data_IF_462182736651
#
_entry.id   IF_462182736651
#
_cell.length_a   1.000
_cell.length_b   1.000
_cell.length_c   1.000
_cell.angle_alpha   90.00
_cell.angle_beta   90.00
_cell.angle_gamma   90.00
#
_symmetry.space_group_name_H-M   'P 1'
#
loop_
_entity.id
_entity.type
_entity.pdbx_description
1 polymer ?
#
# COMPACT_ATOMS: atom_id res chain seq x y z
N UNK A 1 -29.77 -12.11 -65.53
CA UNK A 1 -29.89 -13.19 -64.35
C UNK A 1 -28.18 -12.06 -63.70
N UNK A 2 -28.80 -11.38 -62.93
CA UNK A 2 -28.09 -10.52 -61.66
C UNK A 2 -26.73 -11.04 -61.07
N UNK A 3 -25.35 -11.34 -61.50
CA UNK A 3 -24.10 -11.57 -60.63
C UNK A 3 -24.35 -10.99 -59.32
N UNK A 4 -24.94 -10.93 -58.40
CA UNK A 4 -24.74 -10.21 -57.26
C UNK A 4 -23.25 -10.29 -56.79
N UNK A 5 -22.20 -9.73 -56.71
CA UNK A 5 -20.96 -9.60 -56.04
C UNK A 5 -21.22 -9.47 -54.57
N UNK A 6 -21.42 -10.71 -54.00
CA UNK A 6 -21.17 -10.63 -51.73
C UNK A 6 -19.75 -10.42 -52.16
N UNK A 7 -20.07 -8.85 -51.03
CA UNK A 7 -18.71 -7.66 -51.00
C UNK A 7 -19.09 -8.57 -49.67
N UNK A 8 -17.90 -9.64 -49.58
CA UNK A 8 -17.04 -10.10 -48.40
C UNK A 8 -17.15 -8.88 -47.32
N UNK A 9 -17.89 -8.97 -46.21
CA UNK A 9 -17.58 -8.56 -45.15
C UNK A 9 -16.12 -8.41 -44.44
N UNK A 10 -15.48 -7.79 -44.33
CA UNK A 10 -13.38 -8.07 -43.83
C UNK A 10 -13.94 -9.35 -42.34
N UNK A 11 -13.34 -9.88 -42.47
CA UNK A 11 -13.36 -11.03 -41.54
C UNK A 11 -12.90 -9.85 -39.66
N UNK A 12 -13.52 -10.69 -39.11
CA UNK A 12 -12.78 -10.81 -37.89
C UNK A 12 -11.17 -10.19 -37.53
N UNK A 13 -10.77 -9.44 -37.12
CA UNK A 13 -9.07 -9.21 -36.78
C UNK A 13 -9.00 -10.08 -35.46
N UNK A 14 -8.87 -11.42 -35.53
CA UNK A 14 -8.07 -12.56 -34.61
C UNK A 14 -6.68 -12.23 -33.77
N UNK A 15 -6.29 -11.12 -34.74
CA UNK A 15 -4.20 -11.32 -34.82
C UNK A 15 -4.24 -10.57 -33.06
N UNK A 16 -3.52 -11.12 -32.50
CA UNK A 16 -3.04 -11.60 -30.68
C UNK A 16 -4.07 -11.82 -29.90
N UNK A 17 -5.12 -13.09 -30.45
CA UNK A 17 -5.85 -13.67 -29.69
C UNK A 17 -5.15 -14.49 -28.65
N UNK A 18 -5.14 -14.71 -27.46
CA UNK A 18 -4.33 -15.56 -26.96
C UNK A 18 -2.93 -14.84 -26.14
N UNK A 19 -2.41 -13.97 -26.65
CA UNK A 19 -0.82 -13.48 -26.09
C UNK A 19 -1.48 -11.93 -25.72
N UNK A 20 -1.79 -11.21 -27.03
CA UNK A 20 -1.99 -9.62 -26.30
C UNK A 20 -3.59 -9.17 -25.98
N UNK A 21 -4.15 -10.01 -26.52
CA UNK A 21 -5.47 -10.09 -26.42
C UNK A 21 -5.99 -11.18 -26.17
N UNK A 22 -7.05 -10.90 -24.85
CA UNK A 22 -7.95 -11.94 -23.98
C UNK A 22 -9.05 -12.79 -25.20
N UNK A 23 -9.91 -11.61 -25.12
CA UNK A 23 -10.93 -11.85 -25.67
C UNK A 23 -11.77 -10.45 -27.11
N UNK A 24 -12.68 -10.78 -28.22
CA UNK A 24 -13.10 -10.24 -28.74
C UNK A 24 -14.18 -10.20 -29.34
N UNK A 25 -15.61 -9.24 -29.49
CA UNK A 25 -16.75 -9.39 -30.03
C UNK A 25 -16.67 -10.42 -31.69
N UNK A 26 -17.27 -11.38 -31.76
CA UNK A 26 -17.23 -11.84 -33.18
C UNK A 26 -18.82 -11.36 -33.42
N UNK A 27 -19.15 -11.26 -34.87
CA UNK A 27 -20.42 -10.87 -35.52
C UNK A 27 -20.76 -12.35 -36.38
N UNK A 28 -22.12 -12.15 -36.64
CA UNK A 28 -22.48 -13.48 -37.36
C UNK A 28 -21.78 -13.73 -38.46
N UNK A 29 -21.34 -15.34 -38.87
CA UNK A 29 -20.18 -15.23 -40.08
C UNK A 29 -19.25 -15.16 -39.61
N UNK A 30 -18.12 -14.52 -38.80
CA UNK A 30 -16.92 -14.81 -38.86
C UNK A 30 -16.58 -15.74 -38.11
N UNK A 31 -15.23 -16.15 -38.18
CA UNK A 31 -14.92 -17.91 -37.75
C UNK A 31 -14.38 -17.47 -36.21
N UNK A 32 -14.69 -18.12 -35.03
CA UNK A 32 -13.87 -17.94 -33.93
C UNK A 32 -12.12 -18.85 -34.34
N UNK A 33 -10.74 -18.53 -33.88
CA UNK A 33 -10.29 -19.20 -34.22
C UNK A 33 -9.99 -20.58 -33.41
N UNK A 34 -9.41 -21.81 -34.18
CA UNK A 34 -9.13 -22.79 -32.80
C UNK A 34 -8.43 -22.48 -31.93
N UNK A 35 -8.68 -23.21 -30.59
CA UNK A 35 -8.50 -23.60 -29.39
C UNK A 35 -8.70 -21.84 -28.74
N UNK A 36 -10.12 -20.95 -29.30
CA UNK A 36 -10.51 -20.41 -28.70
C UNK A 36 -11.83 -20.97 -27.74
N UNK A 37 -12.79 -20.20 -27.12
CA UNK A 37 -13.79 -20.44 -26.74
C UNK A 37 -14.57 -19.30 -26.76
N UNK A 38 -16.01 -19.36 -27.49
CA UNK A 38 -17.15 -19.12 -28.00
C UNK A 38 -18.03 -18.83 -26.98
N UNK A 39 -18.60 -17.68 -26.40
CA UNK A 39 -19.79 -17.52 -25.62
C UNK A 39 -20.64 -16.26 -26.49
N UNK A 40 -22.17 -16.96 -26.48
CA UNK A 40 -22.95 -16.62 -27.18
C UNK A 40 -24.04 -15.91 -25.79
N UNK A 41 -24.50 -14.62 -26.29
CA UNK A 41 -25.31 -13.61 -24.56
C UNK A 41 -26.36 -13.77 -25.77
N UNK A 42 -27.88 -13.94 -25.36
CA UNK A 42 -29.09 -13.62 -25.29
C UNK A 42 -29.24 -12.05 -25.35
N UNK A 43 -30.61 -11.65 -26.00
CA UNK A 43 -30.95 -10.30 -25.24
C UNK A 43 -31.17 -9.86 -23.91
N UNK A 44 -31.31 -11.18 -23.23
CA UNK A 44 -31.29 -10.69 -21.22
C UNK A 44 -29.98 -11.25 -20.89
N UNK A 45 -29.01 -11.31 -21.44
CA UNK A 45 -27.92 -11.30 -20.96
C UNK A 45 -26.76 -12.80 -20.08
N UNK A 46 -28.07 -13.58 -20.68
CA UNK A 46 -27.46 -15.15 -20.45
C UNK A 46 -26.86 -15.55 -21.37
N UNK A 47 -25.16 -15.99 -20.88
CA UNK A 47 -24.36 -16.86 -21.97
C UNK A 47 -24.52 -18.31 -22.12
N UNK A 48 -24.11 -19.31 -23.49
CA UNK A 48 -23.97 -20.06 -23.28
C UNK A 48 -22.74 -20.30 -23.98
N UNK A 49 -21.49 -20.75 -23.53
CA UNK A 49 -20.18 -21.90 -24.13
C UNK A 49 -20.67 -22.38 -25.35
N UNK A 50 -20.19 -22.37 -26.65
CA UNK A 50 -20.54 -23.55 -28.13
C UNK A 50 -18.72 -23.27 -28.23
N UNK A 51 -18.73 -24.65 -29.25
CA UNK A 51 -17.54 -24.52 -29.58
C UNK A 51 -17.45 -23.79 -30.44
N UNK A 52 -15.70 -23.67 -31.13
CA UNK A 52 -15.46 -22.56 -31.82
C UNK A 52 -15.39 -23.28 -33.03
N UNK A 53 -15.96 -21.89 -34.23
CA UNK A 53 -16.12 -22.27 -35.53
C UNK A 53 -16.81 -20.88 -36.01
N UNK A 54 -17.69 -21.19 -37.02
CA UNK A 54 -18.52 -20.05 -37.69
C UNK A 54 -19.53 -19.63 -36.69
N UNK A 55 -19.21 -18.37 -36.35
CA UNK A 55 -20.14 -18.27 -35.22
C UNK A 55 -21.44 -17.77 -36.13
N UNK A 56 -22.53 -18.14 -35.24
CA UNK A 56 -23.96 -17.98 -35.88
C UNK A 56 -24.89 -17.33 -34.41
N UNK A 57 -25.46 -16.01 -34.44
CA UNK A 57 -26.04 -14.93 -33.81
C UNK A 57 -27.66 -14.84 -34.31
N UNK A 58 -28.70 -15.16 -33.28
CA UNK A 58 -29.70 -14.81 -33.58
C UNK A 58 -30.08 -13.46 -33.46
N UNK A 59 -31.43 -12.91 -33.52
CA UNK A 59 -31.47 -11.55 -33.88
C UNK A 59 -31.79 -11.24 -32.23
N UNK A 60 -30.53 -10.16 -32.31
CA UNK A 60 -30.43 -9.68 -30.21
C UNK A 60 -29.42 -10.46 -29.57
N UNK A 61 -29.14 -11.35 -30.08
CA UNK A 61 -27.48 -12.13 -29.39
C UNK A 61 -26.19 -11.14 -30.00
N UNK A 62 -25.71 -11.68 -29.12
CA UNK A 62 -23.74 -11.15 -29.14
C UNK A 62 -23.19 -12.51 -28.89
N UNK A 63 -21.96 -12.40 -29.87
CA UNK A 63 -20.98 -13.31 -29.76
C UNK A 63 -19.45 -12.87 -29.33
N UNK A 64 -18.96 -13.51 -27.97
CA UNK A 64 -17.37 -13.33 -27.73
C UNK A 64 -16.51 -14.63 -28.26
N UNK A 65 -15.50 -14.26 -28.75
CA UNK A 65 -14.34 -15.08 -28.12
C UNK A 65 -13.54 -15.02 -27.11
N UNK A 66 -12.71 -16.03 -26.73
CA UNK A 66 -11.77 -15.64 -25.91
C UNK A 66 -10.88 -16.88 -25.87
N UNK A 67 -9.74 -16.93 -25.82
CA UNK A 67 -8.16 -17.83 -25.60
C UNK A 67 -8.39 -18.04 -23.78
N UNK A 68 -8.42 -19.24 -23.31
CA UNK A 68 -8.10 -19.59 -21.70
C UNK A 68 -7.15 -19.28 -21.21
N UNK A 69 -6.14 -18.94 -21.97
CA UNK A 69 -4.69 -18.43 -21.55
C UNK A 69 -3.65 -19.78 -21.72
N UNK A 70 -2.48 -20.13 -20.94
CA UNK A 70 -2.11 -19.29 -19.72
C UNK A 70 -1.60 -17.74 -20.35
N UNK A 71 -2.13 -16.47 -19.18
CA UNK A 71 -1.15 -15.41 -19.33
C UNK A 71 -0.79 -15.16 -18.07
N UNK A 72 0.48 -13.78 -18.78
CA UNK A 72 0.83 -13.52 -17.63
C UNK A 72 0.96 -11.74 -17.65
N UNK A 73 1.11 -11.62 -16.65
CA UNK A 73 1.19 -9.63 -16.36
C UNK A 73 1.47 -9.33 -14.99
N UNK A 74 2.11 -8.01 -15.19
CA UNK A 74 2.91 -7.47 -14.18
C UNK A 74 1.82 -6.27 -13.39
N UNK A 75 1.84 -6.56 -12.36
CA UNK A 75 0.73 -5.57 -11.58
C UNK A 75 1.23 -4.70 -10.69
N UNK A 76 0.78 -3.23 -10.42
CA UNK A 76 2.19 -2.65 -9.88
C UNK A 76 1.18 -2.67 -8.57
N UNK A 77 0.71 -3.12 -7.36
CA UNK A 77 -0.54 -2.78 -6.36
C UNK A 77 -0.05 -2.10 -5.54
N UNK A 78 1.37 -1.23 -5.30
CA UNK A 78 1.65 0.09 -4.36
C UNK A 78 1.70 1.16 -5.50
N UNK A 79 0.71 1.89 -5.41
CA UNK A 79 0.94 3.28 -5.79
C UNK A 79 1.99 4.16 -4.96
N UNK A 80 2.70 3.68 -3.72
CA UNK A 80 4.05 4.63 -2.83
C UNK A 80 5.21 3.73 -4.04
N UNK A 81 4.80 2.45 -3.90
CA UNK A 81 6.34 2.17 -4.42
C UNK A 81 5.96 0.92 -6.22
N UNK A 82 6.16 2.08 -6.89
CA UNK A 82 5.67 1.73 -8.14
C UNK A 82 6.53 0.26 -8.72
N UNK A 83 8.16 0.06 -7.94
CA UNK A 83 8.84 -0.75 -8.91
C UNK A 83 9.38 -1.97 -8.09
N UNK A 84 8.04 -1.85 -7.43
CA UNK A 84 7.89 -3.50 -6.60
C UNK A 84 6.10 -3.78 -7.02
N UNK A 85 6.54 -4.86 -8.37
CA UNK A 85 5.34 -5.47 -9.10
C UNK A 85 4.67 -6.33 -8.06
N UNK A 86 3.98 -7.32 -8.52
CA UNK A 86 3.24 -8.29 -8.69
C UNK A 86 2.90 -8.91 -9.75
N UNK A 87 3.78 -9.91 -10.20
CA UNK A 87 3.73 -11.12 -11.39
C UNK A 87 2.78 -12.02 -11.59
N UNK A 88 1.75 -11.91 -12.09
CA UNK A 88 0.52 -12.90 -11.89
C UNK A 88 0.65 -13.47 -13.65
N UNK A 89 1.01 -14.92 -13.32
CA UNK A 89 0.10 -15.92 -14.42
C UNK A 89 -1.32 -16.30 -14.19
N UNK A 90 -2.06 -16.77 -14.86
CA UNK A 90 -3.65 -16.69 -14.99
C UNK A 90 -4.33 -17.38 -15.80
N UNK A 91 -5.04 -18.63 -15.82
CA UNK A 91 -6.02 -18.86 -16.60
C UNK A 91 -7.73 -18.38 -16.29
N UNK A 92 -8.44 -18.20 -17.73
CA UNK A 92 -9.59 -18.25 -18.17
C UNK A 92 -10.57 -19.42 -17.38
N UNK A 93 -11.18 -19.55 -16.18
CA UNK A 93 -12.25 -20.98 -15.99
C UNK A 93 -12.68 -21.53 -17.38
N UNK A 94 -12.54 -22.98 -16.73
CA UNK A 94 -13.07 -23.73 -17.51
C UNK A 94 -14.49 -23.59 -17.35
N UNK A 95 -15.73 -24.68 -18.18
CA UNK A 95 -17.21 -24.57 -18.15
C UNK A 95 -17.38 -25.09 -16.94
N UNK A 96 -17.93 -24.74 -16.06
CA UNK A 96 -18.10 -25.40 -15.14
C UNK A 96 -19.61 -25.93 -14.87
N UNK A 97 -20.06 -27.34 -15.05
CA UNK A 97 -21.62 -27.74 -15.56
C UNK A 97 -22.27 -27.30 -14.26
N UNK A 98 -21.77 -26.92 -13.12
CA UNK A 98 -22.99 -26.89 -11.84
C UNK A 98 -23.26 -25.50 -12.15
N UNK A 99 -22.45 -24.45 -12.90
CA UNK A 99 -23.13 -23.61 -12.24
C UNK A 99 -23.56 -22.60 -13.84
N UNK A 100 -25.12 -22.24 -14.01
CA UNK A 100 -25.71 -21.62 -14.71
C UNK A 100 -24.97 -20.54 -15.80
N UNK A 101 -24.33 -19.90 -14.87
CA UNK A 101 -23.60 -18.73 -15.78
C UNK A 101 -21.92 -18.41 -15.14
N UNK A 102 -21.19 -18.55 -16.15
CA UNK A 102 -19.83 -18.72 -15.72
C UNK A 102 -19.40 -17.11 -15.40
N UNK A 103 -18.26 -17.01 -13.78
CA UNK A 103 -18.23 -15.20 -13.96
C UNK A 103 -17.47 -14.59 -14.51
N UNK A 104 -16.36 -15.40 -15.45
CA UNK A 104 -15.41 -14.52 -16.94
C UNK A 104 -16.98 -13.97 -17.87
N UNK A 105 -17.71 -15.21 -18.41
CA UNK A 105 -19.21 -14.52 -18.99
C UNK A 105 -19.61 -13.55 -18.75
N UNK A 106 -19.73 -13.29 -17.67
CA UNK A 106 -20.24 -11.97 -16.75
C UNK A 106 -19.74 -10.72 -17.63
N UNK A 107 -18.25 -11.00 -16.65
CA UNK A 107 -17.36 -9.88 -16.40
C UNK A 107 -17.38 -8.97 -18.45
N UNK A 108 -17.13 -10.38 -19.04
CA UNK A 108 -16.95 -10.12 -20.74
C UNK A 108 -18.28 -9.39 -21.17
N UNK A 109 -19.92 -9.65 -20.35
CA UNK A 109 -21.09 -9.30 -20.99
C UNK A 109 -21.12 -7.70 -20.55
N UNK A 110 -20.72 -7.19 -19.36
CA UNK A 110 -20.73 -5.99 -18.65
C UNK A 110 -19.94 -5.38 -18.73
N UNK A 111 -18.60 -5.70 -18.54
CA UNK A 111 -17.34 -4.84 -18.48
C UNK A 111 -16.69 -4.33 -19.87
N UNK A 112 -16.56 -5.10 -20.99
CA UNK A 112 -16.24 -5.39 -22.00
C UNK A 112 -17.21 -4.20 -23.15
N UNK A 113 -16.24 -3.61 -24.09
CA UNK A 113 -17.10 -2.66 -25.01
C UNK A 113 -16.92 -3.51 -26.50
N UNK A 114 -16.46 -4.55 -26.18
CA UNK A 114 -16.19 -5.50 -27.85
C UNK A 114 -14.93 -5.91 -28.01
N UNK A 115 -13.86 -5.42 -27.08
CA UNK A 115 -12.32 -5.66 -27.28
C UNK A 115 -11.87 -6.14 -25.79
N UNK A 116 -10.90 -7.43 -25.42
CA UNK A 116 -10.62 -7.10 -23.86
C UNK A 116 -8.79 -7.33 -24.07
N UNK A 117 -8.55 -6.23 -23.79
CA UNK A 117 -6.95 -6.45 -24.17
C UNK A 117 -6.26 -6.80 -23.12
N UNK A 118 -4.97 -7.46 -22.93
CA UNK A 118 -4.26 -7.97 -22.24
C UNK A 118 -4.14 -7.08 -20.71
N UNK A 119 -3.12 -5.79 -21.61
CA UNK A 119 -3.03 -4.60 -20.60
C UNK A 119 -4.37 -4.02 -19.97
N UNK A 120 -5.41 -3.75 -20.84
CA UNK A 120 -6.56 -3.06 -20.06
C UNK A 120 -7.09 -4.06 -19.00
N UNK A 121 -6.74 -5.49 -18.80
CA UNK A 121 -7.11 -5.98 -17.99
C UNK A 121 -6.42 -6.23 -16.75
N UNK A 122 -5.42 -6.00 -17.13
CA UNK A 122 -3.99 -5.83 -16.27
C UNK A 122 -3.86 -4.49 -15.35
N UNK A 123 -4.37 -3.43 -15.70
CA UNK A 123 -4.50 -2.42 -15.54
C UNK A 123 -6.03 -1.82 -14.43
N UNK A 124 -7.07 -3.08 -14.65
CA UNK A 124 -8.13 -3.15 -14.31
C UNK A 124 -8.28 -4.11 -13.33
N UNK A 125 -7.41 -4.68 -12.95
CA UNK A 125 -7.01 -5.85 -11.81
C UNK A 125 -6.31 -5.53 -10.64
N UNK A 126 -5.26 -4.40 -11.38
CA UNK A 126 -4.73 -3.69 -10.56
C UNK A 126 -4.96 -2.41 -9.76
N UNK A 127 -6.05 -2.01 -10.67
CA UNK A 127 -6.66 -1.09 -9.52
C UNK A 127 -7.48 -1.56 -8.64
N UNK A 128 -8.13 -2.78 -8.93
CA UNK A 128 -8.88 -3.69 -8.18
C UNK A 128 -8.64 -4.13 -6.70
N UNK A 129 -6.90 -4.48 -7.23
CA UNK A 129 -6.14 -4.90 -5.98
C UNK A 129 -6.01 -3.60 -5.13
N UNK A 130 -5.17 -2.62 -5.53
CA UNK A 130 -4.83 -1.57 -4.84
C UNK A 130 -6.59 -1.29 -4.42
N UNK A 131 -7.29 -0.71 -4.79
CA UNK A 131 -8.09 -0.88 -3.99
C UNK A 131 -8.84 -1.71 -2.46
N UNK A 132 -8.86 -2.98 -2.41
CA UNK A 132 -8.97 -3.99 -1.16
C UNK A 132 -7.50 -3.71 -0.12
N UNK A 133 -6.50 -3.71 -0.90
CA UNK A 133 -5.34 -2.93 -0.19
C UNK A 133 -5.54 -1.90 0.75
N UNK A 134 -6.33 -0.82 -0.17
CA UNK A 134 -6.49 0.29 0.31
C UNK A 134 -7.59 0.16 1.60
N UNK A 135 -8.75 -0.80 1.08
CA UNK A 135 -9.37 -0.90 2.32
C UNK A 135 -9.06 -2.01 3.69
N UNK A 136 -8.20 -1.91 3.33
CA UNK A 136 -7.87 -3.28 3.98
C UNK A 136 -8.31 -5.10 4.28
N UNK A 137 -9.43 -5.22 3.36
CA UNK A 137 -9.52 -6.39 2.72
C UNK A 137 -8.57 -7.42 2.32
N UNK A 138 -7.44 -6.55 1.65
CA UNK A 138 -6.25 -7.72 1.61
C UNK A 138 -5.14 -6.76 2.39
N UNK A 139 -4.33 -7.66 3.14
CA UNK A 139 -3.05 -6.75 3.44
C UNK A 139 -2.15 -8.01 3.11
N UNK A 140 -1.50 -7.05 2.04
CA UNK A 140 0.21 -7.47 2.15
C UNK A 140 1.07 -7.78 2.59
N UNK A 141 1.26 -8.61 3.10
CA UNK A 141 2.12 -9.18 4.20
C UNK A 141 3.34 -8.19 4.00
N UNK A 142 3.99 -8.20 5.13
CA UNK A 142 5.65 -7.54 5.00
C UNK A 142 6.55 -9.26 4.52
N UNK A 143 5.99 -9.87 3.88
CA UNK A 143 6.42 -11.42 3.74
C UNK A 143 7.19 -11.82 4.74
N UNK A 144 7.13 -11.60 6.13
CA UNK A 144 7.93 -12.03 7.35
C UNK A 144 7.60 -13.64 7.84
N UNK A 145 6.27 -14.07 7.19
CA UNK A 145 5.80 -15.69 6.83
C UNK A 145 5.17 -16.23 6.06
N UNK A 146 5.50 -17.42 5.62
CA UNK A 146 4.69 -17.93 4.77
C UNK A 146 3.56 -18.31 4.83
N UNK A 147 2.73 -18.18 5.62
CA UNK A 147 1.07 -18.00 6.52
C UNK A 147 0.16 -16.94 5.53
N UNK A 148 1.27 -16.02 6.04
CA UNK A 148 0.82 -14.33 5.78
C UNK A 148 1.09 -14.32 3.94
N UNK A 149 1.72 -15.08 3.59
CA UNK A 149 1.93 -15.13 1.64
C UNK A 149 1.16 -15.95 1.41
N UNK A 150 0.54 -16.95 2.07
CA UNK A 150 -0.80 -17.73 1.65
C UNK A 150 -1.53 -16.75 1.76
N UNK A 151 -2.16 -16.51 2.70
CA UNK A 151 -3.35 -15.66 3.41
C UNK A 151 -3.89 -14.46 2.28
N UNK A 152 -2.62 -13.57 1.99
CA UNK A 152 -2.37 -12.78 0.77
C UNK A 152 -2.66 -13.31 -0.66
N UNK A 153 -2.36 -14.54 -0.86
CA UNK A 153 -2.48 -14.99 -1.87
C UNK A 153 -4.04 -15.88 -1.98
N UNK A 154 -4.44 -16.18 -1.09
CA UNK A 154 -5.58 -17.03 -0.96
C UNK A 154 -7.09 -15.66 -1.17
N UNK A 155 -6.58 -14.59 -0.85
CA UNK A 155 -7.42 -13.67 -0.69
C UNK A 155 -7.66 -12.63 -2.21
N UNK A 156 -6.05 -12.84 -2.51
CA UNK A 156 -5.81 -12.51 -4.24
C UNK A 156 -7.23 -13.32 -5.36
N UNK A 157 -6.81 -14.88 -4.80
CA UNK A 157 -7.19 -15.60 -5.69
C UNK A 157 -8.38 -15.74 -5.68
N UNK A 158 -9.50 -15.37 -4.49
CA UNK A 158 -10.75 -14.84 -4.04
C UNK A 158 -11.29 -13.81 -4.96
N UNK A 159 -10.68 -12.94 -5.08
CA UNK A 159 -10.55 -11.60 -5.24
C UNK A 159 -10.61 -11.51 -7.07
N UNK A 160 -9.89 -12.22 -7.96
CA UNK A 160 -9.29 -12.88 -9.09
C UNK A 160 -10.77 -13.15 -9.50
N UNK A 161 -11.05 -14.15 -9.22
CA UNK A 161 -11.87 -15.50 -8.82
C UNK A 161 -13.55 -14.92 -9.27
N UNK A 162 -13.91 -13.44 -8.10
CA UNK A 162 -14.88 -13.27 -8.08
C UNK A 162 -15.16 -12.16 -8.72
N UNK A 163 -14.32 -11.29 -8.98
CA UNK A 163 -14.82 -10.24 -9.88
C UNK A 163 -14.26 -10.20 -11.34
N UNK A 164 -13.26 -11.19 -11.73
CA UNK A 164 -13.16 -11.58 -13.19
C UNK A 164 -13.48 -12.92 -13.68
N UNK A 165 -13.45 -13.67 -12.65
CA UNK A 165 -13.82 -15.38 -13.13
C UNK A 165 -12.85 -16.29 -13.98
N UNK A 166 -11.40 -15.33 -13.00
CA UNK A 166 -9.74 -16.12 -13.61
C UNK A 166 -9.10 -16.84 -12.28
N UNK A 167 -8.88 -17.85 -13.10
CA UNK A 167 -7.57 -18.91 -12.03
C UNK A 167 -6.74 -17.88 -12.09
N UNK A 168 -5.83 -17.73 -10.55
CA UNK A 168 -4.26 -17.17 -10.97
C UNK A 168 -3.81 -18.63 -10.14
N UNK A 169 -2.46 -18.99 -11.03
CA UNK A 169 -1.63 -20.12 -10.97
C UNK A 169 -0.50 -20.07 -10.30
N UNK A 170 -0.13 -18.29 -10.75
CA UNK A 170 1.10 -18.53 -9.56
C UNK A 170 1.06 -16.62 -9.55
N UNK A 171 1.58 -16.34 -8.59
CA UNK A 171 1.84 -14.98 -7.94
C UNK A 171 3.19 -14.55 -7.46
N UNK A 172 3.96 -13.92 -8.20
CA UNK A 172 5.22 -13.88 -7.19
C UNK A 172 5.44 -12.21 -7.25
N UNK A 173 5.96 -11.55 -6.07
CA UNK A 173 6.47 -10.32 -6.10
C UNK A 173 7.58 -10.30 -7.23
N UNK A 174 8.13 -9.03 -7.79
CA UNK A 174 9.09 -8.87 -8.76
C UNK A 174 9.21 -7.55 -8.93
N UNK A 175 10.71 -7.28 -9.27
CA UNK A 175 11.34 -5.64 -9.31
C UNK A 175 10.88 -5.34 -10.95
N UNK A 176 10.25 -4.31 -10.84
CA UNK A 176 9.48 -3.57 -12.10
C UNK A 176 10.43 -2.72 -12.51
N UNK A 177 11.56 -2.41 -11.75
CA UNK A 177 12.81 -1.04 -12.37
C UNK A 177 12.63 -0.52 -13.71
N UNK A 178 13.21 -0.94 -14.53
CA UNK A 178 13.41 -0.66 -16.13
C UNK A 178 12.00 -1.04 -16.66
N UNK A 179 11.17 -1.29 -16.21
CA UNK A 179 10.09 -1.09 -17.85
C UNK A 179 8.92 -0.26 -16.83
N UNK A 180 9.29 0.42 -15.65
CA UNK A 180 8.24 1.81 -15.32
C UNK A 180 9.18 2.53 -14.90
N UNK A 181 8.60 3.84 -15.93
CA UNK A 181 9.34 5.21 -16.03
C UNK A 181 9.31 6.00 -14.97
N UNK A 182 9.79 6.14 -13.28
CA UNK A 182 9.91 6.31 -12.19
C UNK A 182 9.82 7.90 -12.68
N UNK A 183 10.43 8.95 -13.47
CA UNK A 183 10.32 10.27 -13.54
C UNK A 183 8.84 10.60 -13.91
N UNK A 184 8.59 9.65 -14.95
CA UNK A 184 6.96 10.45 -15.25
C UNK A 184 6.16 9.91 -14.30
N UNK A 185 6.11 8.71 -13.42
CA UNK A 185 5.55 8.49 -12.19
C UNK A 185 5.69 9.24 -11.29
N UNK A 186 6.79 10.07 -10.66
CA UNK A 186 7.08 10.67 -9.57
C UNK A 186 6.33 12.29 -9.92
N UNK A 187 6.64 12.72 -11.13
CA UNK A 187 6.06 13.91 -11.92
C UNK A 187 4.51 14.05 -12.03
N UNK A 188 4.10 13.43 -12.26
CA UNK A 188 2.70 12.86 -12.08
C UNK A 188 1.97 12.86 -10.72
N UNK A 189 2.84 12.10 -9.98
CA UNK A 189 2.67 12.15 -8.45
C UNK A 189 2.35 13.79 -8.25
N UNK A 190 3.42 14.38 -8.47
CA UNK A 190 3.82 15.60 -7.69
C UNK A 190 2.49 16.71 -8.55
N UNK A 191 2.31 16.68 -10.01
CA UNK A 191 1.02 17.06 -10.23
C UNK A 191 -0.17 17.18 -9.97
N UNK A 192 -0.70 15.71 -9.40
CA UNK A 192 -2.10 15.04 -8.82
C UNK A 192 -1.69 15.81 -7.74
N UNK A 193 -1.02 16.00 -6.89
CA UNK A 193 -0.26 16.17 -5.29
C UNK A 193 -0.85 17.73 -5.75
N UNK A 194 -0.32 18.78 -6.06
CA UNK A 194 -0.21 20.20 -6.73
C UNK A 194 -1.92 20.57 -6.85
N UNK A 195 -2.44 19.54 -7.74
CA UNK A 195 -3.78 19.81 -8.29
C UNK A 195 -4.72 19.22 -7.01
N UNK A 196 -4.34 18.62 -6.18
CA UNK A 196 -4.96 18.95 -5.13
C UNK A 196 -5.37 19.64 -3.98
N UNK A 197 -3.81 20.31 -3.84
CA UNK A 197 -3.95 21.07 -2.75
C UNK A 197 -4.58 22.43 -3.30
N UNK A 198 -4.75 22.66 -4.83
CA UNK A 198 -5.27 23.92 -5.39
C UNK A 198 -6.77 23.46 -5.56
N UNK A 199 -7.53 22.42 -5.28
CA UNK A 199 -8.59 22.14 -5.00
C UNK A 199 -8.91 22.62 -3.87
N UNK A 200 -8.33 21.94 -2.53
CA UNK A 200 -8.44 22.08 -1.34
C UNK A 200 -8.30 23.62 -0.93
N UNK A 201 -7.29 24.15 -1.29
CA UNK A 201 -7.25 26.14 -1.29
C UNK A 201 -8.72 26.57 -2.07
N UNK A 202 -9.12 26.15 -2.98
CA UNK A 202 -10.28 26.78 -3.54
C UNK A 202 -11.28 26.25 -2.68
N UNK A 203 -11.76 25.27 -2.48
CA UNK A 203 -12.74 24.89 -1.09
C UNK A 203 -12.79 25.80 0.06
N UNK A 204 -11.40 25.92 0.66
CA UNK A 204 -11.47 26.84 1.32
C UNK A 204 -11.64 28.11 1.54
N UNK A 205 -11.24 28.43 -0.07
CA UNK A 205 -11.86 30.17 -0.62
C UNK A 205 -13.13 30.17 -0.65
N UNK A 206 -13.96 29.11 -1.25
CA UNK A 206 -15.39 29.23 -1.36
C UNK A 206 -15.97 29.25 -0.03
N UNK A 207 -15.75 28.58 0.83
CA UNK A 207 -16.33 28.28 2.18
C UNK A 207 -16.11 29.57 3.32
N UNK A 208 -14.85 30.86 2.40
CA UNK A 208 -14.52 31.67 3.65
C UNK A 208 -15.19 32.59 2.87
N UNK A 209 -15.50 32.73 1.74
CA UNK A 209 -16.71 33.51 1.31
C UNK A 209 -17.78 33.65 1.68
N UNK A 210 -18.61 32.28 1.57
CA UNK A 210 -20.13 31.97 1.82
C UNK A 210 -19.88 32.50 3.52
N UNK A 211 -19.15 32.59 3.93
CA UNK A 211 -19.19 33.08 5.76
C UNK A 211 -19.40 34.41 5.38
N UNK A 212 -18.75 35.18 4.66
CA UNK A 212 -18.72 36.73 5.10
C UNK A 212 -19.62 37.51 3.83
N UNK A 213 -20.41 36.57 3.15
CA UNK A 213 -21.47 37.18 3.08
C UNK A 213 -22.87 37.32 3.58
N UNK A 214 -22.94 37.22 4.93
CA UNK A 214 -23.75 37.36 5.58
C UNK A 214 -24.83 38.18 5.21
N UNK A 215 -25.94 38.41 5.47
CA UNK A 215 -26.98 39.13 4.48
C UNK A 215 -26.90 40.68 5.43
N UNK A 216 -26.96 41.54 4.74
CA UNK A 216 -26.73 43.21 5.17
C UNK A 216 -28.36 43.54 4.89
N UNK A 217 -28.82 43.79 6.15
CA UNK A 217 -30.22 43.81 6.12
C UNK A 217 -30.14 45.75 6.21
N UNK A 218 -30.87 46.31 5.15
CA UNK A 218 -31.11 47.74 5.19
C UNK A 218 -31.74 48.40 6.47
N UNK A 219 -30.67 50.08 6.56
CA UNK A 219 -30.71 50.20 7.69
C UNK A 219 -32.01 51.47 7.05
N UNK A 220 -32.84 51.79 7.65
CA UNK A 220 -34.04 52.95 7.40
C UNK A 220 -33.39 54.14 8.64
N UNK A 221 -33.07 55.63 7.42
CA UNK A 221 -33.11 56.67 8.42
C UNK A 221 -33.91 57.19 9.43
N UNK A 222 -33.73 57.64 10.38
CA UNK A 222 -34.62 58.43 11.69
C UNK A 222 -33.56 59.52 12.16
N UNK A 223 -34.30 60.75 11.68
CA UNK A 223 -33.68 62.48 12.27
C UNK A 223 -34.46 62.32 13.90
N UNK A 224 -33.82 63.02 14.55
CA UNK A 224 -34.56 63.86 15.51
C UNK A 224 -34.07 64.02 16.83
N UNK A 225 -33.05 64.84 16.95
CA UNK A 225 -32.90 65.51 18.61
C UNK A 225 -32.94 65.61 19.76
N UNK A 226 -31.70 66.31 20.95
CA UNK A 226 -31.82 66.48 21.25
C UNK A 226 -31.02 65.99 22.78
N UNK A 227 -30.31 66.76 23.43
CA UNK A 227 -29.25 66.14 24.65
C UNK A 227 -30.10 66.63 26.09
N UNK A 228 -28.97 66.90 27.57
CA UNK A 228 -27.48 66.88 27.50
C UNK A 228 -27.55 66.02 29.03
N UNK A 229 -26.63 65.39 29.01
CA UNK A 229 -25.91 65.52 30.73
C UNK A 229 -24.44 65.09 30.87
N UNK A 230 -23.66 66.02 31.00
CA UNK A 230 -22.44 65.77 32.31
C UNK A 230 -21.33 64.34 31.88
N UNK A 231 -20.24 64.89 31.35
CA UNK A 231 -18.92 64.83 32.26
C UNK A 231 -18.04 64.12 32.68
N UNK A 232 -17.36 63.42 33.22
CA UNK A 232 -16.16 63.77 33.44
C UNK A 232 -14.49 62.78 32.96
N UNK A 233 -13.93 63.56 32.99
CA UNK A 233 -12.14 63.17 33.47
C UNK A 233 -11.67 61.63 33.51
N UNK A 234 -10.97 60.75 33.15
CA UNK A 234 -9.12 61.16 33.06
C UNK A 234 -8.84 59.78 32.47
N UNK A 235 -7.42 59.90 31.94
CA UNK A 235 -5.99 59.79 31.92
C UNK A 235 -5.51 58.38 32.60
N UNK A 236 -4.88 57.69 31.25
CA UNK A 236 -3.58 56.57 31.58
C UNK A 236 -2.58 57.22 32.31
N UNK A 237 -1.79 56.67 33.15
CA UNK A 237 -0.40 55.87 32.48
C UNK A 237 0.28 54.53 32.80
N UNK A 238 0.90 54.28 31.96
CA UNK A 238 2.07 53.63 31.96
C UNK A 238 3.03 53.10 33.11
N UNK A 239 4.17 52.13 32.79
CA UNK A 239 5.25 51.98 33.68
C UNK A 239 5.37 50.30 34.34
N UNK A 240 6.74 49.83 33.84
CA UNK A 240 7.61 48.49 34.23
C UNK A 240 8.05 48.34 35.43
N UNK A 241 8.20 47.10 35.53
CA UNK A 241 9.76 46.46 35.94
C UNK A 241 9.31 44.62 36.09
N UNK A 242 9.75 44.25 35.67
CA UNK A 242 11.35 43.34 35.89
C UNK A 242 11.70 42.67 37.10
N UNK A 243 12.05 41.44 36.83
CA UNK A 243 13.10 40.60 37.82
C UNK A 243 12.63 38.93 37.50
N UNK A 244 13.23 38.21 36.87
CA UNK A 244 14.23 37.75 37.25
C UNK A 244 14.39 35.98 38.40
N UNK A 245 14.32 34.93 38.26
CA UNK A 245 14.60 33.45 38.45
C UNK A 245 15.15 33.12 40.05
N UNK A 246 15.42 32.55 40.78
CA UNK A 246 14.77 31.14 40.21
C UNK A 246 14.64 29.62 40.62
N UNK A 247 14.99 28.54 40.60
CA UNK A 247 15.12 27.25 40.65
C UNK A 247 14.59 26.40 42.15
N UNK A 248 14.23 25.25 42.37
CA UNK A 248 14.72 24.10 43.45
C UNK A 248 13.73 22.68 43.14
N UNK A 249 14.75 21.58 43.19
CA UNK A 249 14.88 20.40 43.37
C UNK A 249 13.48 19.96 44.63
N UNK A 250 13.19 18.60 44.08
CA UNK A 250 12.66 17.86 45.35
C UNK A 250 12.44 16.62 44.55
N UNK A 251 13.12 15.35 44.65
CA UNK A 251 12.92 13.38 44.75
C UNK A 251 11.98 13.52 45.83
N UNK A 252 11.20 12.54 45.26
CA UNK A 252 10.51 11.53 46.30
C UNK A 252 10.15 9.92 46.21
N UNK A 253 11.34 9.30 46.55
CA UNK A 253 10.63 8.06 47.07
C UNK A 253 9.31 7.56 47.51
N UNK A 254 9.02 6.42 46.60
CA UNK A 254 7.91 4.93 47.44
C UNK A 254 8.46 4.08 47.58
N UNK A 255 9.40 3.56 48.41
CA UNK A 255 8.97 1.84 48.35
C UNK A 255 6.93 1.38 49.00
N UNK A 256 7.49 0.05 48.72
CA UNK A 256 6.39 -1.06 48.60
C UNK A 256 7.05 -2.20 48.92
N UNK A 257 6.89 -2.70 50.01
CA UNK A 257 7.59 -4.24 50.61
C UNK A 257 6.24 -4.91 49.85
N UNK A 258 6.41 -6.18 49.47
CA UNK A 258 5.38 -7.28 50.19
C UNK A 258 6.18 -8.31 50.12
N UNK A 259 6.70 -9.66 50.91
CA UNK A 259 7.14 -10.98 51.01
C UNK A 259 5.45 -11.93 50.93
N UNK A 260 6.20 -12.94 50.68
CA UNK A 260 5.60 -14.13 50.84
C UNK A 260 4.57 -15.00 49.33
N UNK A 261 4.38 -15.96 49.63
CA UNK A 261 5.07 -17.04 50.08
C UNK A 261 4.76 -17.93 48.36
N UNK A 262 6.14 -19.32 48.20
CA UNK A 262 6.60 -20.47 47.72
C UNK A 262 5.58 -21.56 48.55
N UNK A 263 4.72 -22.14 47.46
CA UNK A 263 4.94 -23.92 47.69
C UNK A 263 4.64 -24.43 45.91
N UNK A 264 5.41 -25.82 46.29
CA UNK A 264 6.08 -25.97 45.26
C UNK A 264 5.54 -27.64 44.70
N UNK A 265 5.73 -27.92 43.82
CA UNK A 265 5.14 -29.06 42.72
C UNK A 265 4.44 -29.93 42.79
N UNK A 266 4.28 -31.03 41.02
CA UNK A 266 4.42 -32.20 40.99
C UNK A 266 3.02 -33.21 40.46
N UNK A 267 2.99 -32.82 38.87
CA UNK A 267 2.99 -34.54 38.26
C UNK A 267 1.86 -35.11 37.91
N UNK A 268 1.69 -35.40 36.71
CA UNK A 268 1.30 -36.70 36.25
C UNK A 268 -0.22 -36.31 35.28
N UNK A 269 -0.16 -37.26 34.16
CA UNK A 269 -0.84 -37.79 33.14
C UNK A 269 -2.46 -38.16 32.95
N UNK A 270 -3.05 -37.91 31.96
CA UNK A 270 -3.80 -38.95 31.71
C UNK A 270 -4.93 -38.40 30.73
N UNK A 271 -4.93 -38.91 29.68
CA UNK A 271 -6.01 -39.94 28.41
C UNK A 271 -7.19 -38.24 28.25
N UNK A 272 -7.34 -38.24 26.55
CA UNK A 272 -8.22 -38.54 26.06
C UNK A 272 -9.67 -37.71 26.14
N UNK A 273 -10.30 -37.03 25.09
CA UNK A 273 -11.01 -37.13 24.21
C UNK A 273 -12.90 -36.17 24.60
N UNK A 274 -13.42 -35.74 24.12
CA UNK A 274 -13.73 -34.67 23.65
C UNK A 274 -15.04 -33.75 23.78
N UNK A 275 -15.20 -32.18 24.01
CA UNK A 275 -16.95 -32.15 23.87
C UNK A 275 -16.91 -30.16 23.40
N UNK A 276 -17.66 -30.60 22.35
CA UNK A 276 -18.18 -29.09 21.84
C UNK A 276 -18.17 -28.07 21.68
N UNK A 277 -17.88 -27.87 20.16
CA UNK A 277 -18.17 -26.36 20.20
C UNK A 277 -19.22 -25.81 19.80
N UNK A 278 -19.34 -24.51 20.68
CA UNK A 278 -19.86 -23.63 21.09
C UNK A 278 -19.47 -22.45 20.18
N UNK A 279 -20.37 -22.13 19.19
CA UNK A 279 -20.66 -20.62 18.42
C UNK A 279 -20.81 -19.49 19.10
N UNK A 280 -19.72 -19.02 19.53
CA UNK A 280 -19.92 -17.82 20.01
C UNK A 280 -20.09 -16.53 19.15
N UNK A 281 -21.37 -15.88 19.44
CA UNK A 281 -21.60 -14.52 18.68
C UNK A 281 -20.95 -13.72 18.28
N UNK A 282 -20.37 -13.41 17.47
CA UNK A 282 -19.49 -11.74 17.17
C UNK A 282 -20.18 -10.28 18.40
N UNK A 283 -19.27 -10.39 19.12
CA UNK A 283 -19.33 -8.85 20.23
C UNK A 283 -17.99 -7.75 18.78
N UNK A 284 -18.93 -6.94 18.94
CA UNK A 284 -18.02 -5.96 18.07
C UNK A 284 -16.78 -5.45 18.95
N UNK A 285 -16.13 -5.70 17.93
CA UNK A 285 -14.40 -4.82 18.27
C UNK A 285 -13.94 -3.72 18.14
N UNK A 286 -14.13 -3.29 19.05
CA UNK A 286 -13.78 -1.63 18.86
C UNK A 286 -11.84 -1.64 18.52
N UNK A 287 -11.32 -0.73 17.91
CA UNK A 287 -10.21 -0.98 17.27
C UNK A 287 -9.24 -1.08 18.53
N UNK A 288 -8.69 -2.44 18.22
CA UNK A 288 -7.42 -2.43 19.09
C UNK A 288 -6.07 -2.04 18.73
N UNK A 289 -5.60 -1.46 19.75
CA UNK A 289 -4.16 -0.83 19.28
C UNK A 289 -3.11 -1.55 18.46
N UNK A 290 -2.75 -1.22 17.68
CA UNK A 290 -1.51 -2.19 16.36
C UNK A 290 -0.60 -2.88 17.94
N UNK A 291 -0.54 -3.88 17.86
CA UNK A 291 0.23 -4.84 18.79
C UNK A 291 2.44 -3.99 18.40
N UNK A 292 2.87 -4.48 19.18
CA UNK A 292 4.57 -4.50 18.61
C UNK A 292 4.72 -5.37 17.84
N UNK A 293 4.11 -6.32 17.68
CA UNK A 293 4.39 -7.51 16.20
C UNK A 293 4.28 -6.67 15.20
N UNK A 294 2.60 -5.98 14.92
CA UNK A 294 2.39 -5.00 13.97
C UNK A 294 3.33 -3.90 13.36
N UNK A 295 3.26 -3.27 14.63
CA UNK A 295 4.34 -1.90 14.45
C UNK A 295 5.55 -2.28 13.91
N UNK A 296 6.31 -3.02 14.17
CA UNK A 296 7.76 -3.51 14.11
C UNK A 296 7.05 -4.16 12.55
N UNK A 297 6.31 -4.99 12.17
CA UNK A 297 6.40 -5.85 10.96
C UNK A 297 5.71 -4.29 9.85
N UNK A 298 5.46 -3.46 10.24
CA UNK A 298 4.61 -2.28 9.62
C UNK A 298 5.95 -1.28 9.22
N UNK A 299 7.13 -1.33 10.36
CA UNK A 299 8.29 -0.55 10.33
C UNK A 299 9.42 -0.95 9.43
N UNK A 300 9.36 -2.45 9.67
CA UNK A 300 10.35 -3.20 8.87
C UNK A 300 10.09 -3.31 7.28
N UNK A 301 8.87 -3.34 6.92
CA UNK A 301 8.47 -3.51 5.63
C UNK A 301 8.50 -1.93 4.96
N UNK A 302 8.22 -0.78 5.83
CA UNK A 302 8.88 0.67 5.32
C UNK A 302 10.02 0.49 5.02
N UNK A 303 11.19 -0.10 5.67
CA UNK A 303 12.46 -0.01 5.41
C UNK A 303 12.28 -0.87 4.15
N UNK A 304 12.38 -2.03 3.85
CA UNK A 304 12.37 -3.01 2.88
C UNK A 304 11.80 -2.55 1.66
N UNK A 305 10.88 -1.70 1.89
CA UNK A 305 10.34 -0.80 0.10
C UNK A 305 11.54 0.53 0.08
N UNK A 306 11.17 0.88 1.01
CA UNK A 306 11.83 2.39 1.01
C UNK A 306 13.57 2.61 0.60
N UNK A 307 14.14 1.62 1.45
CA UNK A 307 15.81 1.82 1.75
C UNK A 307 16.27 1.33 0.19
N UNK A 308 15.69 0.39 -1.03
CA UNK A 308 16.52 0.22 -2.40
C UNK A 308 15.72 1.75 -2.62
N UNK A 309 14.81 2.03 -3.26
CA UNK A 309 14.41 3.15 -3.71
C UNK A 309 15.56 4.85 -3.22
N UNK A 310 15.30 4.91 -1.60
CA UNK A 310 16.61 6.06 -1.36
C UNK A 310 17.94 5.69 -1.84
N UNK A 311 18.45 4.43 -2.47
CA UNK A 311 19.53 3.95 -2.51
C UNK A 311 19.90 4.19 -4.54
N UNK A 312 18.75 4.18 -4.41
CA UNK A 312 18.75 4.63 -6.26
C UNK A 312 18.55 6.19 -6.42
N UNK A 313 17.63 7.00 -5.39
CA UNK A 313 17.66 8.18 -5.86
C UNK A 313 19.05 8.79 -5.48
N UNK A 314 20.06 8.50 -4.28
CA UNK A 314 21.24 8.62 -4.17
C UNK A 314 21.96 8.61 -5.30
N UNK A 315 22.21 7.25 -6.10
CA UNK A 315 22.99 7.35 -6.99
C UNK A 315 22.75 8.68 -8.31
N UNK A 316 21.38 8.76 -8.18
CA UNK A 316 20.84 9.69 -9.53
C UNK A 316 21.46 11.05 -9.19
N UNK A 317 21.82 11.12 -7.69
CA UNK A 317 22.27 12.38 -7.41
C UNK A 317 23.72 13.22 -8.28
N UNK A 318 24.00 14.55 -8.68
CA UNK A 318 24.60 15.82 -9.36
C UNK A 318 25.96 15.33 -8.25
N UNK A 319 27.20 14.86 -7.94
CA UNK A 319 27.93 15.48 -7.26
C UNK A 319 28.87 16.18 -7.52
N UNK A 320 29.16 17.08 -6.56
CA UNK A 320 30.23 18.14 -6.91
C UNK A 320 31.52 17.26 -7.16
N UNK A 321 32.16 18.38 -7.30
CA UNK A 321 33.60 17.60 -7.80
C UNK A 321 34.80 17.64 -6.47
N UNK A 322 35.23 16.10 -6.65
CA UNK A 322 36.02 15.51 -5.51
C UNK A 322 36.21 14.87 -5.12
N UNK A 323 37.36 14.08 -4.88
CA UNK A 323 37.43 12.49 -4.80
C UNK A 323 36.77 12.52 -3.22
N UNK A 324 37.11 12.81 -2.01
CA UNK A 324 36.48 12.46 -0.94
C UNK A 324 35.14 12.64 -0.82
N UNK A 325 34.34 13.75 -1.48
CA UNK A 325 32.88 13.71 -2.18
C UNK A 325 32.36 12.63 -2.59
N UNK A 326 32.88 11.97 -3.60
CA UNK A 326 32.71 10.85 -3.96
C UNK A 326 32.88 9.39 -3.10
N UNK A 327 34.18 9.32 -2.56
CA UNK A 327 34.20 7.92 -1.36
C UNK A 327 33.53 8.18 -0.89
N UNK A 328 33.45 9.04 0.16
CA UNK A 328 32.40 9.08 1.05
C UNK A 328 30.77 8.73 0.65
N UNK A 329 30.31 9.60 -0.50
CA UNK A 329 29.32 8.96 -1.40
C UNK A 329 28.91 7.23 -1.35
N UNK A 330 29.81 7.06 -1.93
CA UNK A 330 30.16 5.59 -2.64
C UNK A 330 29.89 4.80 -1.06
N UNK A 331 30.47 5.28 0.03
CA UNK A 331 30.13 4.18 1.38
C UNK A 331 28.89 4.37 2.15
N UNK A 332 28.30 6.24 1.75
CA UNK A 332 26.86 5.41 2.13
C UNK A 332 26.61 4.60 1.55
N UNK A 333 26.47 4.41 -0.08
CA UNK A 333 25.67 3.46 -1.04
C UNK A 333 26.11 2.08 0.10
N UNK A 334 26.99 1.80 -0.30
CA UNK A 334 27.43 0.37 0.51
C UNK A 334 27.26 0.45 1.83
N UNK A 335 26.89 1.45 2.59
CA UNK A 335 26.14 1.08 4.44
C UNK A 335 24.68 0.92 3.41
N UNK A 336 23.85 1.55 3.29
CA UNK A 336 22.39 1.50 2.94
C UNK A 336 22.22 0.05 2.42
N UNK A 337 23.06 -0.28 1.36
CA UNK A 337 22.77 -1.62 0.32
C UNK A 337 23.29 -2.58 1.71
N UNK A 338 23.67 -2.65 2.67
CA UNK A 338 23.69 -3.61 4.03
C UNK A 338 23.04 -3.79 4.53
N UNK A 339 22.42 -2.49 4.85
CA UNK A 339 21.28 -2.18 5.80
C UNK A 339 20.05 -2.60 4.76
N UNK A 340 19.41 -2.72 3.68
CA UNK A 340 18.85 -3.20 2.88
C UNK A 340 18.72 -5.09 3.14
N UNK A 341 19.78 -4.99 2.74
CA UNK A 341 19.99 -6.60 2.82
C UNK A 341 19.79 -7.68 4.29
N UNK A 342 20.16 -6.37 5.65
CA UNK A 342 19.57 -6.91 6.66
C UNK A 342 18.33 -6.80 7.04
N UNK A 343 17.55 -5.60 6.47
CA UNK A 343 15.90 -5.92 6.71
C UNK A 343 15.81 -7.52 5.91
N UNK A 344 16.13 -7.53 4.74
CA UNK A 344 15.72 -8.77 3.88
C UNK A 344 15.71 -10.07 4.48
N UNK A 345 16.58 -9.97 5.63
CA UNK A 345 16.89 -11.35 6.22
C UNK A 345 16.79 -11.37 7.56
N UNK A 346 15.46 -10.27 8.33
CA UNK A 346 15.25 -10.16 9.77
C UNK A 346 14.01 -10.83 9.94
N UNK A 347 14.20 -11.75 10.94
CA UNK A 347 13.26 -12.40 11.50
C UNK A 347 12.25 -12.27 11.89
N UNK A 348 11.07 -12.58 11.87
CA UNK A 348 9.24 -12.13 12.71
C UNK A 348 9.46 -11.75 13.85
N UNK A 349 8.92 -10.84 14.32
CA UNK A 349 9.14 -11.08 16.06
C UNK A 349 8.29 -11.76 16.71
N UNK A 350 7.14 -12.23 16.08
CA UNK A 350 6.33 -13.29 16.60
C UNK A 350 6.56 -14.40 17.30
N UNK A 351 7.68 -14.84 16.86
CA UNK A 351 8.38 -16.72 17.34
C UNK A 351 9.63 -16.59 17.60
N UNK A 352 10.02 -16.91 18.43
CA UNK A 352 11.09 -17.15 19.14
C UNK A 352 11.78 -18.46 18.44
N UNK A 353 11.20 -19.41 18.09
CA UNK A 353 11.54 -21.10 17.55
C UNK A 353 9.52 -20.86 16.90
N UNK A 354 9.93 -22.12 16.11
CA UNK A 354 8.69 -22.70 15.67
C UNK A 354 7.61 -22.98 16.53
N UNK A 355 6.50 -22.46 16.86
CA UNK A 355 5.65 -23.01 17.53
C UNK A 355 5.84 -22.06 19.32
N UNK A 356 6.61 -21.55 19.63
CA UNK A 356 7.24 -21.06 20.41
C UNK A 356 7.18 -19.18 20.51
N UNK A 357 6.53 -18.59 20.84
CA UNK A 357 5.80 -17.57 20.93
C UNK A 357 7.30 -16.46 21.23
N UNK A 358 7.95 -15.48 20.78
CA UNK A 358 8.80 -14.68 21.59
C UNK A 358 8.26 -14.06 22.57
N UNK A 359 8.66 -13.62 23.89
CA UNK A 359 8.37 -13.05 25.07
C UNK A 359 8.01 -11.29 24.39
N UNK A 360 6.76 -11.23 25.29
CA UNK A 360 6.28 -9.37 25.44
C UNK A 360 7.09 -8.57 25.32
N UNK A 361 8.33 -8.50 26.21
CA UNK A 361 8.91 -8.03 26.36
C UNK A 361 10.12 -7.46 25.76
N UNK A 362 10.53 -8.90 24.65
CA UNK A 362 11.56 -8.89 24.12
C UNK A 362 10.69 -8.48 22.69
N UNK A 363 9.71 -8.63 22.30
CA UNK A 363 8.83 -8.14 21.37
C UNK A 363 8.91 -6.23 21.33
N UNK A 364 8.40 -6.16 22.40
CA UNK A 364 8.64 -5.05 22.73
C UNK A 364 9.91 -4.17 22.14
N UNK A 365 10.92 -5.06 22.96
CA UNK A 365 12.25 -4.37 22.46
C UNK A 365 12.66 -4.19 21.18
N UNK A 366 12.56 -5.34 20.53
CA UNK A 366 13.17 -5.38 19.05
C UNK A 366 12.02 -4.36 17.95
N UNK A 367 10.89 -4.17 18.54
CA UNK A 367 9.85 -3.19 17.92
C UNK A 367 10.73 -1.81 18.50
N UNK A 368 11.01 -1.18 19.49
CA UNK A 368 11.31 -0.12 19.61
C UNK A 368 12.79 -0.24 19.00
N UNK A 369 13.75 -0.78 18.87
CA UNK A 369 14.74 -0.79 17.82
C UNK A 369 14.32 -0.71 15.86
N UNK A 370 13.08 -1.55 16.00
CA UNK A 370 12.97 -1.21 14.60
C UNK A 370 12.41 0.27 14.38
N UNK A 371 11.66 1.21 15.16
CA UNK A 371 11.03 2.01 15.45
C UNK A 371 12.54 3.01 15.60
N UNK A 372 13.31 2.89 15.78
CA UNK A 372 14.87 3.61 15.46
C UNK A 372 15.54 3.53 14.17
N UNK A 373 15.18 2.24 13.60
CA UNK A 373 15.94 2.24 12.05
C UNK A 373 15.09 2.88 11.39
N UNK A 374 13.61 2.88 11.55
CA UNK A 374 12.35 3.89 10.90
C UNK A 374 12.41 5.22 10.91
N UNK A 375 12.97 5.53 12.18
CA UNK A 375 13.36 7.10 12.44
C UNK A 375 14.64 8.18 11.55
N UNK A 376 15.28 6.73 11.68
CA UNK A 376 16.70 7.42 10.98
C UNK A 376 16.30 6.93 9.22
N UNK A 377 15.39 5.44 9.02
CA UNK A 377 15.05 6.16 7.52
C UNK A 377 14.35 7.41 7.24
N UNK A 378 13.60 7.50 7.89
CA UNK A 378 12.77 9.38 7.94
C UNK A 378 13.99 10.87 7.62
N UNK A 379 14.71 10.31 8.50
CA UNK A 379 16.03 11.24 8.41
C UNK A 379 16.88 11.20 7.21
N UNK A 380 16.65 10.02 6.52
CA UNK A 380 17.62 9.81 5.66
C UNK A 380 16.66 10.30 4.19
N UNK A 381 15.36 10.00 4.05
CA UNK A 381 14.64 10.75 3.14
C UNK A 381 14.98 12.56 3.37
N UNK A 382 14.60 12.96 4.73
CA UNK A 382 14.84 14.42 4.73
C UNK A 382 16.78 14.63 3.96
N UNK A 383 17.57 14.06 4.33
CA UNK A 383 18.97 14.09 4.08
C UNK A 383 18.85 14.52 2.27
N UNK A 384 18.47 13.39 1.67
CA UNK A 384 18.46 13.06 0.10
C UNK A 384 17.81 14.47 -0.06
N UNK A 385 16.42 14.77 0.12
CA UNK A 385 15.75 16.52 -0.04
C UNK A 385 16.95 17.70 0.28
N UNK A 386 17.44 17.44 1.38
CA UNK A 386 18.67 18.48 1.23
C UNK A 386 20.04 18.38 0.22
N UNK A 387 20.48 17.06 -0.10
CA UNK A 387 21.36 16.89 -0.40
C UNK A 387 21.09 17.38 -2.51
N UNK A 388 20.01 17.28 -2.79
CA UNK A 388 19.25 18.13 -3.94
C UNK A 388 19.49 19.50 -4.49
N UNK A 389 18.89 19.94 -3.03
CA UNK A 389 19.09 20.91 -3.32
C UNK A 389 20.39 22.21 -2.91
N UNK A 390 21.48 20.96 -2.34
CA UNK A 390 22.81 21.39 -2.02
C UNK A 390 23.58 22.48 -2.59
N UNK A 391 24.49 23.15 -2.12
CA UNK A 391 24.99 23.78 -3.35
C UNK A 391 26.87 22.98 -2.75
N UNK A 392 27.83 23.18 -3.46
CA UNK A 392 28.81 22.21 -3.31
C UNK A 392 29.91 22.39 -2.04
N UNK A 393 29.95 23.45 -1.05
CA UNK A 393 30.16 23.81 -0.13
C UNK A 393 29.17 23.00 1.15
N UNK A 394 28.08 22.75 1.01
CA UNK A 394 26.89 21.92 2.13
C UNK A 394 27.48 20.58 2.40
N UNK A 395 27.86 19.92 0.83
CA UNK A 395 27.92 18.58 1.15
C UNK A 395 28.95 17.77 2.02
N UNK A 396 29.78 18.78 2.62
CA UNK A 396 30.42 17.83 3.51
C UNK A 396 29.68 17.36 4.29
N UNK A 397 29.13 18.31 5.50
CA UNK A 397 28.27 18.69 6.28
C UNK A 397 27.40 17.64 6.05
N UNK A 398 26.94 17.73 5.00
CA UNK A 398 25.41 17.05 5.00
C UNK A 398 25.98 15.23 5.06
N UNK A 399 27.26 15.27 4.62
CA UNK A 399 27.55 13.32 4.13
C UNK A 399 27.92 13.27 5.87
N UNK A 400 28.80 14.28 6.43
CA UNK A 400 28.91 13.78 7.89
C UNK A 400 27.78 13.22 8.54
N UNK A 401 26.51 14.23 8.34
CA UNK A 401 25.28 14.02 9.09
C UNK A 401 24.68 12.69 8.50
N UNK A 402 25.09 11.83 7.43
CA UNK A 402 24.89 10.97 6.32
C UNK A 402 25.24 9.57 7.65
N UNK A 403 26.84 10.13 8.21
CA UNK A 403 26.76 8.74 8.59
C UNK A 403 26.52 8.81 9.90
N UNK A 404 25.89 9.67 10.50
CA UNK A 404 25.27 9.41 11.32
C UNK A 404 24.15 8.67 11.62
N UNK A 405 23.05 9.00 10.88
CA UNK A 405 21.56 8.50 10.31
C UNK A 405 22.20 7.11 9.57
N UNK A 406 23.18 6.85 8.82
CA UNK A 406 23.64 5.22 9.00
C UNK A 406 24.00 4.62 9.96
N UNK A 407 24.52 5.36 11.17
CA UNK A 407 25.00 4.61 11.96
C UNK A 407 23.92 4.28 13.28
N UNK A 408 22.66 5.40 13.26
CA UNK A 408 21.42 5.05 13.49
C UNK A 408 20.64 3.86 13.33
N UNK A 409 20.58 3.97 11.82
CA UNK A 409 20.03 2.31 11.06
C UNK A 409 20.71 1.26 11.51
N UNK A 410 21.45 1.35 10.95
CA UNK A 410 22.57 -0.09 11.84
C UNK A 410 22.26 -0.43 12.84
N UNK A 411 22.37 0.54 14.08
CA UNK A 411 22.60 0.07 15.49
C UNK A 411 21.13 -0.39 15.50
N UNK A 412 19.93 0.17 15.10
CA UNK A 412 18.78 -0.10 15.34
C UNK A 412 18.12 -1.52 15.04
N UNK A 413 19.22 -2.27 13.45
CA UNK A 413 18.76 -3.16 12.82
C UNK A 413 19.89 -4.26 13.61
N UNK A 414 21.30 -3.70 14.01
CA UNK A 414 21.81 -4.58 15.17
C UNK A 414 21.32 -4.86 16.15
N UNK A 415 20.63 -3.73 16.53
CA UNK A 415 20.35 -4.17 18.01
C UNK A 415 18.82 -4.98 18.38
N UNK A 416 18.02 -4.92 17.08
CA UNK A 416 16.91 -6.11 16.67
C UNK A 416 17.22 -7.20 16.60
N UNK A 417 18.16 -7.59 15.85
CA UNK A 417 19.07 -9.09 15.86
C UNK A 417 19.60 -9.34 17.02
N UNK A 418 20.01 -8.76 17.86
CA UNK A 418 20.79 -9.24 19.15
C UNK A 418 19.64 -10.11 20.12
N UNK A 419 20.61 -11.37 20.31
CA UNK A 419 19.66 -12.40 21.18
C UNK A 419 19.28 -11.56 22.64
N UNK A 420 18.69 -12.01 23.27
CA UNK A 420 18.45 -11.51 24.76
C UNK A 420 18.90 -12.09 25.64
N UNK A 421 20.21 -10.92 26.29
CA UNK A 421 20.72 -11.28 27.39
C UNK A 421 20.06 -10.98 28.25
N UNK A 422 19.40 -12.05 29.34
CA UNK A 422 18.80 -11.36 31.04
C UNK A 422 19.72 -10.90 31.32
N UNK A 423 19.75 -9.67 31.83
CA UNK A 423 21.20 -9.45 32.35
C UNK A 423 20.96 -9.93 33.93
N UNK A 424 21.80 -10.71 34.40
CA UNK A 424 21.97 -11.37 35.56
C UNK A 424 22.68 -10.24 36.65
N UNK A 425 22.06 -9.08 37.43
CA UNK A 425 22.69 -8.16 37.84
C UNK A 425 23.33 -9.09 38.83
N UNK A 426 24.19 -9.40 39.38
CA UNK A 426 25.13 -10.23 40.61
C UNK A 426 24.47 -10.08 41.80
N UNK A 427 23.64 -10.54 42.25
CA UNK A 427 23.17 -10.39 43.85
C UNK A 427 24.40 -10.09 44.84
N UNK A 428 24.81 -8.67 44.81
CA UNK A 428 25.56 -8.34 45.82
C UNK A 428 25.31 -8.18 47.40
#
# INVERSE_FOLDING_TARGET
MGIFSRRRKPAADTGGLGATLIALRLEAGDVAPAQSVVVVFNAAGHGRRVVAGKVACEQGEMAFCFHPGPYTVDLVPFASAPEWGLRLRFVVDAPNPRVSQQRFDLYLFSETAGRLELADFAAAAGMALQAELAQGALDLPPCTSLDEWHAFRAGLNQLMYTRYGVTVDDCLPVDLGEQVDFATILQSRAQQAAEADRRAAEQKAVANAAVSAGPTAPVEPHIGTAAPGAATIATAPDVADTAIAPAAHASATRTATTTTTVVRAASASGHAAPTAVSTGVAGGQMPHGATAAEQDARALRRLFIELPVLSVELRLLTLPDGLPIFEKHQSLLLRLGMAALNVNTMPSLAWAAPDQPLPAADQARRSAQTMTAQTALDEAWSLLARLQLADSQQWPQLLDEADRICANLETGLSLRRAPHIERTEPSL
#
